data_IF_219073442537
#
_entry.id   IF_219073442537
#
_cell.length_a   1.000
_cell.length_b   1.000
_cell.length_c   1.000
_cell.angle_alpha   90.00
_cell.angle_beta   90.00
_cell.angle_gamma   90.00
#
_symmetry.space_group_name_H-M   'P 1'
#
loop_
_entity.id
_entity.type
_entity.pdbx_description
1 polymer ?
#
# COMPACT_ATOMS: atom_id res chain seq x y z
N UNK A 1 -14.16 14.54 -4.37
CA UNK A 1 -14.16 13.56 -5.11
C UNK A 1 -13.26 13.02 -4.86
N UNK A 2 -13.70 11.03 -4.76
CA UNK A 2 -13.05 10.14 -4.10
C UNK A 2 -12.47 9.24 -5.77
N UNK A 3 -11.26 9.96 -5.60
CA UNK A 3 -10.03 9.47 -6.77
C UNK A 3 -10.22 7.73 -6.80
N UNK A 4 -10.71 7.39 -7.73
CA UNK A 4 -10.91 5.58 -7.34
C UNK A 4 -9.72 5.11 -8.68
N UNK A 5 -8.68 5.35 -8.17
CA UNK A 5 -7.49 5.07 -9.09
C UNK A 5 -6.97 3.64 -8.78
N UNK A 6 -6.70 2.70 -9.53
CA UNK A 6 -6.56 1.73 -8.89
C UNK A 6 -4.93 1.70 -9.32
N UNK A 7 -4.38 0.80 -7.63
CA UNK A 7 -2.43 1.41 -7.20
C UNK A 7 -2.41 0.03 -7.48
N UNK A 8 -1.52 -0.61 -8.28
CA UNK A 8 -0.39 -1.35 -8.15
C UNK A 8 0.59 -1.46 -7.05
N UNK A 9 1.29 -2.06 -6.34
CA UNK A 9 1.98 -2.10 -5.40
C UNK A 9 3.09 -1.29 -5.74
N UNK A 10 3.63 -0.94 -6.62
CA UNK A 10 4.62 0.79 -7.14
C UNK A 10 3.59 2.13 -6.50
N UNK A 11 2.63 1.64 -6.94
CA UNK A 11 1.76 3.00 -6.25
C UNK A 11 1.71 3.31 -4.74
N UNK A 12 1.04 2.49 -4.37
CA UNK A 12 1.06 2.08 -2.89
C UNK A 12 2.22 2.46 -2.23
N UNK A 13 3.61 1.66 -2.80
CA UNK A 13 4.51 1.56 -1.68
C UNK A 13 5.21 3.63 -2.36
N UNK A 14 5.16 4.13 -3.14
CA UNK A 14 5.30 5.41 -3.77
C UNK A 14 4.77 6.44 -2.80
N UNK A 15 3.17 5.78 -2.40
CA UNK A 15 2.73 6.94 -1.68
C UNK A 15 2.46 6.92 -0.40
N UNK A 16 3.08 5.71 0.27
CA UNK A 16 3.51 5.15 1.50
C UNK A 16 4.80 5.82 1.93
N UNK A 17 5.35 6.08 0.97
CA UNK A 17 7.21 6.06 1.00
C UNK A 17 7.54 4.91 1.42
N UNK A 18 7.51 3.81 1.33
CA UNK A 18 8.11 2.29 1.70
C UNK A 18 8.68 1.74 0.54
N UNK A 19 9.61 0.64 0.05
CA UNK A 19 9.61 0.09 -1.12
C UNK A 19 8.84 -1.25 -1.32
N UNK A 20 8.29 -1.31 -2.76
CA UNK A 20 7.28 -2.65 -3.24
C UNK A 20 7.85 -3.82 -2.09
N UNK A 21 8.93 -4.22 -1.62
CA UNK A 21 9.26 -5.33 -1.02
C UNK A 21 8.41 -5.40 -0.08
N UNK A 22 8.18 -4.02 0.76
CA UNK A 22 7.73 -3.70 2.25
C UNK A 22 5.99 -3.74 1.84
N UNK A 23 5.23 -3.91 0.99
CA UNK A 23 3.90 -4.03 0.71
C UNK A 23 4.08 -5.28 0.06
N UNK A 24 4.62 -6.19 -0.14
CA UNK A 24 4.88 -7.42 -0.65
C UNK A 24 5.19 -8.21 0.91
N UNK A 25 5.94 -7.78 1.57
CA UNK A 25 5.76 -8.59 3.02
C UNK A 25 4.24 -7.89 3.64
N UNK A 26 3.91 -6.74 3.87
CA UNK A 26 2.64 -6.54 4.46
C UNK A 26 1.62 -7.64 4.14
N UNK A 27 1.60 -7.82 2.34
CA UNK A 27 0.43 -8.75 2.07
C UNK A 27 0.76 -10.14 2.32
N UNK A 28 1.97 -10.46 2.61
CA UNK A 28 2.13 -12.04 3.39
C UNK A 28 2.13 -12.44 4.58
N UNK A 29 2.58 -11.38 5.34
CA UNK A 29 2.06 -11.06 6.52
C UNK A 29 0.28 -10.68 6.95
N UNK A 30 -0.42 -10.52 6.08
CA UNK A 30 -2.03 -10.32 6.00
C UNK A 30 -2.15 -8.75 6.57
N UNK A 31 -1.38 -8.10 6.58
CA UNK A 31 -1.30 -6.50 7.43
C UNK A 31 -1.92 -5.34 6.27
N UNK A 32 -2.00 -5.71 4.81
CA UNK A 32 -2.16 -5.57 3.55
C UNK A 32 -4.19 -5.82 3.40
N UNK A 33 -4.70 -4.80 3.32
CA UNK A 33 -5.99 -4.85 2.76
C UNK A 33 -6.28 -6.35 1.50
N UNK A 34 -7.40 -6.89 1.72
CA UNK A 34 -7.57 -7.94 0.49
C UNK A 34 -7.70 -6.97 -0.88
N UNK A 35 -7.08 -7.42 -1.80
CA UNK A 35 -6.89 -6.35 -3.21
C UNK A 35 -8.79 -6.07 -3.53
N UNK A 36 -8.99 -5.50 -3.70
CA UNK A 36 -10.01 -4.72 -4.61
C UNK A 36 -10.14 -5.36 -5.76
N UNK A 37 -9.22 -5.37 -6.65
CA UNK A 37 -9.22 -5.97 -8.28
C UNK A 37 -7.88 -7.23 -8.17
N UNK A 38 -8.18 -7.77 -8.61
CA UNK A 38 -6.87 -8.57 -9.89
C UNK A 38 -7.18 -8.80 -10.97
N UNK A 39 -6.10 -7.79 -11.74
CA UNK A 39 -6.26 -7.94 -13.25
C UNK A 39 -4.65 -8.73 -14.22
N UNK A 40 -5.45 -9.49 -14.24
CA UNK A 40 -3.63 -10.09 -15.26
C UNK A 40 -3.33 -11.06 -14.31
N UNK A 41 -3.79 -11.38 -13.60
CA UNK A 41 -3.20 -11.77 -11.98
C UNK A 41 -2.24 -11.15 -11.14
N UNK A 42 -2.43 -9.63 -11.62
CA UNK A 42 -1.75 -8.58 -10.62
C UNK A 42 -2.33 -8.28 -9.46
N UNK A 43 -2.54 -8.13 -8.30
CA UNK A 43 -3.68 -7.83 -7.37
C UNK A 43 -3.64 -6.18 -7.44
N UNK A 44 -4.73 -5.45 -7.49
CA UNK A 44 -4.98 -4.50 -7.30
C UNK A 44 -5.98 -3.62 -6.28
N UNK A 45 -5.27 -2.39 -5.75
CA UNK A 45 -6.09 -1.33 -4.83
C UNK A 45 -6.69 -0.50 -4.70
N UNK A 46 -7.93 0.04 -4.64
CA UNK A 46 -7.95 0.95 -4.67
C UNK A 46 -7.02 2.24 -3.85
N UNK A 47 -6.85 3.54 -4.50
CA UNK A 47 -6.15 4.53 -3.43
C UNK A 47 -7.29 5.00 -2.43
N UNK A 48 -8.39 5.33 -2.24
CA UNK A 48 -9.04 5.22 -1.39
C UNK A 48 -8.78 3.74 -0.22
N UNK A 49 -9.11 2.85 -0.55
CA UNK A 49 -8.38 1.55 0.57
C UNK A 49 -7.59 1.88 1.35
N UNK A 50 -6.18 2.14 0.25
CA UNK A 50 -4.92 1.97 1.31
C UNK A 50 -4.94 3.67 1.93
N UNK A 51 -5.58 4.57 1.37
CA UNK A 51 -5.15 5.75 2.27
C UNK A 51 -6.44 5.70 3.51
N UNK A 52 -7.09 4.83 3.72
CA UNK A 52 -7.79 5.06 5.35
C UNK A 52 -7.44 3.59 5.85
N UNK A 53 -6.69 2.40 5.48
CA UNK A 53 -5.61 1.99 6.09
C UNK A 53 -4.17 2.29 6.18
N UNK A 54 -3.58 3.28 6.23
CA UNK A 54 -2.95 4.08 6.30
C UNK A 54 -2.94 5.11 7.04
N UNK A 55 -4.45 5.90 7.55
CA UNK A 55 -4.72 6.74 7.81
C UNK A 55 -5.11 5.89 9.81
N UNK A 56 -5.56 4.26 9.71
CA UNK A 56 -5.84 3.32 10.72
C UNK A 56 -4.70 2.62 10.97
N UNK A 57 -3.23 3.56 10.85
CA UNK A 57 -2.61 2.59 11.01
C UNK A 57 -1.31 3.45 12.19
N UNK A 58 -1.41 3.01 13.62
CA UNK A 58 -1.23 3.69 14.39
C UNK A 58 1.02 3.80 14.34
N UNK A 59 1.19 3.13 13.37
CA UNK A 59 3.18 2.86 13.44
C UNK A 59 3.56 3.66 12.36
N UNK A 60 3.20 4.68 11.41
CA UNK A 60 4.43 4.80 10.56
C UNK A 60 4.84 6.17 10.27
N UNK A 61 4.68 7.12 11.61
CA UNK A 61 5.86 7.44 12.18
C UNK A 61 7.33 7.30 11.90
N UNK A 62 8.05 5.98 12.14
CA UNK A 62 9.00 5.74 12.80
C UNK A 62 10.37 5.37 11.71
N UNK A 63 10.48 5.64 10.66
CA UNK A 63 11.33 4.89 9.73
C UNK A 63 11.92 5.80 8.73
N UNK A 64 11.91 7.09 8.68
CA UNK A 64 12.96 7.90 7.56
C UNK A 64 14.50 7.72 8.18
N UNK A 65 14.29 6.45 7.68
CA UNK A 65 16.41 6.00 8.22
C UNK A 65 16.42 5.26 7.22
N UNK A 66 17.92 5.26 5.98
CA UNK A 66 18.58 5.06 5.01
C UNK A 66 18.15 5.02 3.91
N UNK A 67 18.58 6.10 3.30
CA UNK A 67 19.48 5.63 2.17
C UNK A 67 20.47 6.91 2.39
N UNK A 68 21.37 6.61 2.93
CA UNK A 68 22.79 7.07 3.11
C UNK A 68 23.62 6.45 1.69
#
# INVERSE_FOLDING_TARGET
>A
MTDRRLWSYKEIAAHIGVQTDTVRSYRKHGLLPSPDLTENGKPYWFADTIRLWVAERPGNRARRARRG
#
